data_IF_051753307109
#
_entry.id   IF_051753307109
#
_cell.length_a   1.000
_cell.length_b   1.000
_cell.length_c   1.000
_cell.angle_alpha   90.00
_cell.angle_beta   90.00
_cell.angle_gamma   90.00
#
_symmetry.space_group_name_H-M   'P 1'
#
loop_
_entity.id
_entity.type
_entity.pdbx_description
1 polymer ?
#
# COMPACT_ATOMS: atom_id res chain seq x y z
N UNK A 1 4.14 -31.14 19.65
CA UNK A 1 4.25 -31.04 18.82
C UNK A 1 3.84 -29.78 18.17
N UNK A 2 4.71 -28.92 18.60
CA UNK A 2 4.64 -27.47 17.95
C UNK A 2 3.68 -27.40 16.53
N UNK A 3 2.57 -27.07 16.54
CA UNK A 3 1.77 -26.36 14.92
C UNK A 3 2.45 -25.60 14.46
N UNK A 4 2.99 -26.10 13.23
CA UNK A 4 3.33 -24.44 12.54
C UNK A 4 2.29 -23.62 12.45
N UNK A 5 2.16 -22.33 12.38
CA UNK A 5 1.60 -21.37 12.04
C UNK A 5 1.00 -21.18 11.43
N UNK A 6 1.82 -21.61 9.97
CA UNK A 6 1.42 -21.76 8.78
C UNK A 6 -0.34 -23.00 8.37
N UNK A 7 0.56 -23.78 9.21
CA UNK A 7 -0.96 -24.93 8.66
C UNK A 7 -2.14 -24.84 9.67
N UNK A 8 -1.88 -23.86 10.92
CA UNK A 8 -3.20 -22.89 11.74
C UNK A 8 -3.74 -22.53 10.45
N UNK A 9 -2.96 -21.50 9.78
CA UNK A 9 -3.88 -20.56 9.10
C UNK A 9 -4.37 -21.06 7.58
N UNK A 10 -3.77 -22.20 7.19
CA UNK A 10 -4.35 -23.16 5.76
C UNK A 10 -5.45 -23.88 6.02
N UNK A 11 -5.77 -24.02 7.30
CA UNK A 11 -6.56 -25.10 8.07
C UNK A 11 -7.64 -23.86 8.23
N UNK A 12 -7.85 -22.86 9.09
CA UNK A 12 -8.82 -22.01 9.43
C UNK A 12 -9.58 -21.15 8.08
N UNK A 13 -8.03 -21.16 6.88
CA UNK A 13 -8.62 -20.58 5.96
C UNK A 13 -10.11 -21.61 4.96
N UNK A 14 -9.54 -23.35 4.99
CA UNK A 14 -10.01 -23.73 4.38
C UNK A 14 -11.65 -23.65 4.87
N UNK A 15 -11.62 -24.03 6.45
CA UNK A 15 -12.93 -24.07 7.30
C UNK A 15 -13.72 -22.56 6.74
N UNK A 16 -13.22 -21.66 6.94
CA UNK A 16 -13.67 -20.67 6.48
C UNK A 16 -14.20 -20.25 5.01
N UNK A 17 -13.80 -20.98 4.19
CA UNK A 17 -14.21 -21.50 3.06
C UNK A 17 -15.44 -22.18 2.37
N UNK A 18 -15.44 -23.13 3.41
CA UNK A 18 -16.81 -24.24 3.31
C UNK A 18 -17.75 -23.85 4.06
N UNK A 19 -17.44 -23.06 5.43
CA UNK A 19 -18.54 -22.04 6.12
C UNK A 19 -18.84 -21.03 4.47
N UNK A 20 -18.14 -20.18 4.21
CA UNK A 20 -18.48 -19.84 3.22
C UNK A 20 -19.70 -19.96 2.26
N UNK A 21 -18.85 -21.34 1.57
CA UNK A 21 -19.47 -22.31 0.14
C UNK A 21 -21.18 -22.34 0.62
N UNK A 22 -21.61 -23.11 2.31
CA UNK A 22 -22.77 -22.91 2.70
C UNK A 22 -23.58 -22.25 3.17
N UNK A 23 -22.91 -21.27 3.73
CA UNK A 23 -23.80 -20.02 3.60
C UNK A 23 -24.33 -19.13 2.28
N UNK A 24 -23.17 -19.36 0.70
CA UNK A 24 -24.07 -19.33 -0.18
C UNK A 24 -24.79 -20.08 -0.35
N UNK A 25 -24.73 -21.42 -0.64
CA UNK A 25 -25.59 -22.37 -0.99
C UNK A 25 -27.22 -21.96 -0.06
N UNK A 26 -26.81 -21.84 0.92
CA UNK A 26 -28.19 -21.33 1.91
C UNK A 26 -28.93 -20.22 1.37
N UNK A 27 -27.72 -19.05 1.23
CA UNK A 27 -28.64 -17.56 0.42
C UNK A 27 -29.07 -18.31 -0.84
N UNK A 28 -28.56 -18.42 -1.97
CA UNK A 28 -29.24 -18.82 -3.37
C UNK A 28 -30.56 -20.22 -3.04
N UNK A 29 -30.48 -20.72 -2.13
CA UNK A 29 -31.62 -21.74 -1.37
C UNK A 29 -33.27 -20.73 -1.24
N UNK A 30 -32.54 -19.33 -0.54
CA UNK A 30 -33.77 -18.69 0.45
C UNK A 30 -34.03 -17.31 -1.08
N UNK A 31 -32.99 -17.30 -1.54
CA UNK A 31 -33.31 -15.96 -2.61
C UNK A 31 -34.25 -16.39 -3.72
N UNK A 32 -33.66 -18.04 -3.90
CA UNK A 32 -34.44 -18.30 -5.29
C UNK A 32 -35.40 -19.38 -5.38
N UNK A 33 -35.30 -20.22 -3.84
CA UNK A 33 -36.39 -21.01 -3.73
C UNK A 33 -35.94 -22.70 -4.39
N UNK A 34 -34.28 -22.76 -5.17
CA UNK A 34 -34.08 -23.71 -5.60
C UNK A 34 -33.57 -25.29 -4.80
N UNK A 35 -34.32 -26.07 -5.37
CA UNK A 35 -33.73 -27.26 -4.79
C UNK A 35 -32.12 -27.53 -4.73
N UNK A 36 -31.66 -27.89 -3.71
CA UNK A 36 -29.99 -27.95 -3.01
C UNK A 36 -29.18 -28.48 -4.65
N UNK A 37 -29.42 -29.26 -4.87
CA UNK A 37 -28.58 -29.72 -5.99
C UNK A 37 -28.27 -28.46 -7.24
N UNK A 38 -29.19 -27.72 -7.26
CA UNK A 38 -28.98 -26.75 -7.87
C UNK A 38 -28.67 -25.32 -7.70
N UNK A 39 -28.37 -25.14 -6.32
CA UNK A 39 -28.28 -24.10 -5.48
C UNK A 39 -26.65 -24.70 -5.31
N UNK A 40 -26.34 -25.89 -5.49
CA UNK A 40 -25.12 -26.00 -4.91
C UNK A 40 -24.14 -25.35 -6.24
N UNK A 41 -24.90 -25.77 -7.54
CA UNK A 41 -24.02 -25.59 -8.59
C UNK A 41 -23.58 -24.78 -8.73
N UNK A 42 -25.11 -23.47 -8.59
CA UNK A 42 -25.06 -22.22 -8.74
C UNK A 42 -24.24 -21.34 -7.28
N UNK A 43 -23.77 -21.62 -5.88
CA UNK A 43 -23.25 -21.33 -5.25
C UNK A 43 -21.53 -21.42 -5.34
N UNK A 44 -21.01 -22.60 -5.92
CA UNK A 44 -19.86 -23.21 -6.35
C UNK A 44 -19.23 -21.79 -7.94
N UNK A 45 -19.89 -22.05 -8.79
CA UNK A 45 -19.88 -21.15 -9.58
C UNK A 45 -19.84 -19.80 -8.91
N UNK A 46 -20.43 -19.26 -8.54
CA UNK A 46 -20.31 -17.76 -7.71
C UNK A 46 -19.26 -17.58 -6.81
N UNK A 47 -18.78 -18.62 -6.29
CA UNK A 47 -17.48 -19.15 -5.80
C UNK A 47 -16.45 -18.48 -6.28
N UNK A 48 -16.45 -19.20 -7.48
CA UNK A 48 -15.41 -18.99 -8.94
C UNK A 48 -15.16 -17.46 -9.24
N UNK A 49 -16.00 -16.62 -8.88
CA UNK A 49 -15.89 -15.25 -9.07
C UNK A 49 -14.90 -14.63 -7.81
N UNK A 50 -13.95 -13.50 -7.91
CA UNK A 50 -13.69 -12.98 -6.75
C UNK A 50 -14.57 -11.85 -6.35
N UNK A 51 -14.51 -11.51 -4.99
CA UNK A 51 -15.61 -10.72 -4.45
C UNK A 51 -17.41 -11.37 -4.46
N UNK A 52 -18.16 -11.69 -5.96
CA UNK A 52 -18.88 -12.46 -5.50
C UNK A 52 -19.18 -13.57 -4.71
N UNK A 53 -18.49 -14.56 -4.37
CA UNK A 53 -18.47 -15.31 -3.41
C UNK A 53 -18.70 -14.98 -2.11
N UNK A 54 -18.23 -14.21 -2.04
CA UNK A 54 -17.89 -13.99 -0.62
C UNK A 54 -19.56 -12.65 -0.09
N UNK A 55 -19.93 -11.90 -0.93
CA UNK A 55 -21.25 -11.86 -1.00
C UNK A 55 -22.34 -12.23 -0.89
N UNK A 56 -22.53 -13.47 -1.67
CA UNK A 56 -23.01 -14.65 -1.55
C UNK A 56 -23.02 -15.09 -0.02
N UNK A 57 -22.20 -15.16 0.37
CA UNK A 57 -22.04 -16.04 1.92
C UNK A 57 -22.37 -14.76 2.74
N UNK A 58 -21.97 -13.79 2.76
CA UNK A 58 -22.45 -12.26 3.57
C UNK A 58 -24.06 -12.88 3.69
N UNK A 59 -24.62 -12.94 2.46
CA UNK A 59 -26.20 -12.94 2.20
C UNK A 59 -26.74 -13.69 2.99
N UNK A 60 -26.25 -14.85 2.40
CA UNK A 60 -26.59 -15.92 3.11
C UNK A 60 -26.46 -16.59 4.90
N UNK A 61 -25.47 -15.74 5.32
CA UNK A 61 -24.88 -15.64 6.73
C UNK A 61 -25.88 -14.73 7.47
N UNK A 62 -26.53 -13.80 6.68
CA UNK A 62 -27.59 -13.20 7.70
C UNK A 62 -28.64 -13.52 7.12
N UNK A 63 -29.47 -13.75 5.71
CA UNK A 63 -30.67 -13.96 5.94
C UNK A 63 -31.05 -15.46 5.96
N UNK A 64 -30.34 -16.32 5.68
CA UNK A 64 -30.83 -17.60 5.90
C UNK A 64 -30.38 -18.04 7.40
N UNK A 65 -28.67 -17.74 7.70
CA UNK A 65 -28.48 -18.04 9.50
C UNK A 65 -29.14 -17.06 10.42
N UNK A 66 -29.49 -15.35 10.18
CA UNK A 66 -29.75 -13.99 11.02
C UNK A 66 -28.54 -14.18 11.57
N UNK A 67 -27.53 -14.06 10.97
CA UNK A 67 -26.18 -13.40 11.54
C UNK A 67 -25.98 -11.78 11.69
N UNK A 68 -25.72 -11.52 12.05
CA UNK A 68 -25.40 -9.85 12.87
C UNK A 68 -24.80 -9.37 11.03
N UNK A 69 -24.99 -8.52 10.10
CA UNK A 69 -24.15 -8.06 8.91
C UNK A 69 -22.84 -8.04 8.75
N UNK A 70 -22.33 -7.04 10.17
CA UNK A 70 -21.16 -6.99 9.89
C UNK A 70 -20.32 -7.81 10.39
N UNK A 71 -20.56 -8.89 11.36
CA UNK A 71 -20.02 -10.28 11.16
C UNK A 71 -19.80 -10.84 10.23
N UNK A 72 -20.75 -11.26 9.49
CA UNK A 72 -20.49 -12.03 8.16
C UNK A 72 -19.51 -11.07 7.21
N UNK A 73 -19.05 -9.71 7.03
CA UNK A 73 -18.53 -9.31 6.55
C UNK A 73 -17.39 -9.08 6.88
N UNK A 74 -17.03 -8.76 8.19
CA UNK A 74 -15.43 -9.57 8.51
C UNK A 74 -15.16 -10.59 8.40
N UNK A 75 -15.91 -11.72 8.51
CA UNK A 75 -15.95 -13.11 8.43
C UNK A 75 -15.19 -13.33 6.86
N UNK A 76 -15.94 -13.37 5.72
CA UNK A 76 -15.86 -13.50 4.42
C UNK A 76 -15.30 -12.82 3.41
N UNK A 77 -15.44 -11.14 4.05
CA UNK A 77 -14.10 -10.29 3.11
C UNK A 77 -12.65 -9.76 4.08
N UNK A 78 -12.24 -11.05 4.90
CA UNK A 78 -11.40 -10.88 5.95
C UNK A 78 -10.06 -10.72 4.96
N UNK A 79 -9.62 -11.10 3.64
CA UNK A 79 -8.45 -11.32 3.01
C UNK A 79 -8.61 -9.80 2.44
N UNK A 80 -9.83 -9.34 2.29
CA UNK A 80 -9.73 -8.08 1.75
C UNK A 80 -9.54 -6.52 2.65
N UNK A 81 -10.29 -6.91 3.54
CA UNK A 81 -9.34 -5.93 5.03
C UNK A 81 -8.76 -6.21 4.78
N UNK A 82 -7.65 -6.94 5.39
CA UNK A 82 -6.77 -7.35 5.62
C UNK A 82 -5.60 -6.73 4.46
N UNK A 83 -5.84 -6.94 2.87
CA UNK A 83 -5.28 -6.24 1.89
C UNK A 83 -5.25 -5.34 2.12
N UNK A 84 -6.66 -4.13 2.10
CA UNK A 84 -7.21 -2.66 2.42
C UNK A 84 -6.24 -2.35 3.73
N UNK A 85 -5.54 -3.04 4.75
CA UNK A 85 -5.30 -2.92 5.95
C UNK A 85 -3.76 -2.48 5.56
N UNK A 86 -3.47 -3.63 5.07
CA UNK A 86 -1.45 -3.83 4.61
C UNK A 86 -1.18 -2.53 3.78
N UNK A 87 -2.41 -2.34 2.42
CA UNK A 87 -2.08 -1.14 1.68
C UNK A 87 -1.84 0.09 2.38
N UNK A 88 -3.09 0.45 3.11
CA UNK A 88 -2.98 1.57 3.38
C UNK A 88 -1.75 1.91 4.21
N UNK A 89 -0.89 1.48 4.83
CA UNK A 89 -0.12 1.38 5.82
C UNK A 89 1.47 1.53 4.69
N UNK A 90 1.52 0.39 3.88
CA UNK A 90 2.56 1.05 2.61
C UNK A 90 2.13 2.28 2.16
N UNK A 91 1.13 3.25 1.63
CA UNK A 91 0.75 4.50 1.25
C UNK A 91 1.22 4.85 2.50
N UNK A 92 0.97 4.89 3.62
CA UNK A 92 1.80 6.03 4.89
C UNK A 92 3.07 6.04 4.90
N UNK A 93 3.71 4.89 4.87
CA UNK A 93 5.27 4.96 5.36
C UNK A 93 5.93 5.58 3.32
N UNK A 94 4.97 4.97 2.78
CA UNK A 94 6.01 5.78 1.43
C UNK A 94 6.01 7.00 1.11
N UNK A 95 4.69 7.72 1.61
CA UNK A 95 4.47 9.36 1.72
C UNK A 95 5.68 10.06 2.87
N UNK A 96 5.47 8.70 4.01
CA UNK A 96 6.67 9.70 5.00
C UNK A 96 7.65 9.60 4.82
N UNK A 97 8.41 9.11 4.43
CA UNK A 97 9.53 8.51 3.32
C UNK A 97 9.61 9.74 2.43
N UNK A 98 8.82 9.88 1.55
CA UNK A 98 8.71 10.54 0.49
C UNK A 98 9.26 12.31 1.17
N UNK A 99 8.46 12.71 1.76
CA UNK A 99 8.68 14.01 2.67
C UNK A 99 10.35 14.00 3.12
N UNK A 100 10.67 13.12 3.73
CA UNK A 100 12.41 13.20 4.17
C UNK A 100 13.23 13.05 2.87
N UNK A 101 12.97 12.41 1.81
CA UNK A 101 13.74 12.46 0.60
C UNK A 101 13.87 13.87 -0.13
N UNK A 102 12.90 14.59 0.42
CA UNK A 102 12.51 15.66 -0.61
C UNK A 102 12.72 17.02 0.17
N UNK A 103 13.68 16.50 1.34
CA UNK A 103 14.53 18.03 2.19
C UNK A 103 15.49 18.25 1.15
N UNK A 104 15.27 19.97 0.96
CA UNK A 104 16.19 20.52 0.13
C UNK A 104 17.45 20.18 0.59
N UNK A 105 18.55 19.45 -0.39
CA UNK A 105 19.95 19.37 -0.20
C UNK A 105 20.42 20.98 0.53
N UNK A 106 20.44 21.27 2.16
CA UNK A 106 20.85 22.20 2.31
C UNK A 106 22.35 22.70 1.81
N UNK A 107 22.90 22.71 0.56
CA UNK A 107 24.13 23.69 0.39
C UNK A 107 24.73 23.79 1.45
N UNK A 108 25.67 22.79 1.79
CA UNK A 108 26.90 23.12 2.79
C UNK A 108 27.85 24.00 2.37
N UNK A 109 27.80 25.47 2.67
CA UNK A 109 28.69 26.59 2.24
C UNK A 109 29.71 26.07 2.92
N UNK A 110 30.79 25.49 2.02
CA UNK A 110 32.10 24.88 2.85
C UNK A 110 32.95 26.04 2.46
N UNK A 111 33.13 26.90 3.66
CA UNK A 111 34.76 27.93 3.46
C UNK A 111 35.08 28.79 2.10
N UNK A 112 33.80 29.77 2.16
CA UNK A 112 34.45 31.25 1.34
C UNK A 112 35.88 31.40 2.11
N UNK A 113 36.90 31.13 1.13
CA UNK A 113 38.20 31.32 1.83
C UNK A 113 38.25 32.79 0.73
N UNK A 114 37.67 33.78 1.16
CA UNK A 114 38.41 35.17 0.73
C UNK A 114 39.70 35.09 0.59
N UNK A 115 40.81 35.23 -0.74
CA UNK A 115 41.77 35.67 -1.38
C UNK A 115 41.68 36.98 -0.75
N UNK A 116 42.62 36.72 0.38
CA UNK A 116 43.86 38.47 0.93
C UNK A 116 44.81 38.32 0.10
N UNK A 117 44.12 38.73 -1.40
CA UNK A 117 45.20 39.49 -1.88
C UNK A 117 45.50 40.66 -1.29
N UNK A 118 46.10 40.88 -0.51
CA UNK A 118 46.91 42.36 -0.51
C UNK A 118 47.65 42.76 -1.43
N UNK A 119 47.26 43.42 -2.24
CA UNK A 119 48.41 44.56 -3.30
C UNK A 119 49.24 45.27 -2.41
N UNK A 120 50.95 44.59 -2.33
CA UNK A 120 51.66 45.43 -1.62
C UNK A 120 52.16 46.04 -3.05
N UNK A 121 51.88 47.73 -3.07
CA UNK A 121 52.41 49.06 -4.05
C UNK A 121 53.71 48.74 -3.33
N UNK A 122 54.85 48.78 -3.91
CA UNK A 122 55.96 48.71 -3.71
C UNK A 122 56.29 50.01 -4.81
N UNK A 123 56.67 50.61 -3.95
CA UNK A 123 57.30 52.07 -4.17
C UNK A 123 58.85 52.23 -5.12
N UNK A 124 58.66 52.58 -5.86
CA UNK A 124 60.44 52.88 -6.66
C UNK A 124 60.80 51.87 -7.70
N UNK A 125 60.55 52.37 -8.89
CA UNK A 125 61.57 52.48 -10.35
C UNK A 125 61.30 53.67 -11.05
N UNK A 126 62.73 54.44 -11.06
CA UNK A 126 62.75 55.73 -11.89
C UNK A 126 63.26 55.84 -12.92
N UNK A 127 62.79 56.73 -14.21
CA UNK A 127 62.94 56.97 -15.16
C UNK A 127 63.39 56.46 -16.79
N UNK A 128 63.16 56.96 -17.62
CA UNK A 128 63.34 56.69 -18.70
C UNK A 128 62.49 55.45 -19.07
N UNK A 129 61.90 55.85 -20.59
CA UNK A 129 62.62 55.66 -21.87
C UNK A 129 61.25 56.81 -22.79
N UNK A 130 60.89 57.67 -23.22
CA UNK A 130 61.48 58.34 -24.71
C UNK A 130 60.12 57.63 -25.60
N UNK A 131 59.16 58.56 -26.23
CA UNK A 131 58.84 59.13 -27.38
C UNK A 131 57.48 58.13 -27.97
N UNK A 132 56.46 58.77 -28.30
CA UNK A 132 55.88 58.96 -29.52
C UNK A 132 55.00 59.97 -29.64
N UNK A 133 55.74 60.56 -30.78
CA UNK A 133 55.26 61.81 -31.30
C UNK A 133 54.05 61.95 -31.63
N UNK A 134 53.07 62.74 -32.14
CA UNK A 134 51.88 62.87 -32.66
C UNK A 134 51.66 64.07 -33.06
N UNK A 135 51.98 64.69 -33.48
CA UNK A 135 51.34 65.61 -34.92
C UNK A 135 51.02 66.71 -34.50
#
# INVERSE_FOLDING_TARGET
MSLKLPVIFAVSYLLLTLVQLVAALDGIMYFFGLHWIFAFFAAFLLALIPAIGPLAGVYGAVQAWGWPAWAAVLLFFWPYILYAVMLSLGITSSFFFWKKAFKPFKEKNENVIEPEFTVKEDSDEKNDIFYIERK
#
